data_IF_293776556225
#
_entry.id   IF_293776556225
#
_cell.length_a   1.000
_cell.length_b   1.000
_cell.length_c   1.000
_cell.angle_alpha   90.00
_cell.angle_beta   90.00
_cell.angle_gamma   90.00
#
_symmetry.space_group_name_H-M   'P 1'
#
loop_
_entity.id
_entity.type
_entity.pdbx_description
1 polymer ?
#
# COMPACT_ATOMS: atom_id res chain seq x y z
N UNK A 1 -29.50 -12.49 31.05
CA UNK A 1 -29.26 -12.97 29.54
C UNK A 1 -28.45 -12.03 28.87
N UNK A 2 -27.96 -11.06 29.67
CA UNK A 2 -26.43 -10.79 29.58
C UNK A 2 -25.28 -11.38 29.80
N UNK A 3 -24.85 -12.41 30.08
CA UNK A 3 -23.84 -13.48 30.50
C UNK A 3 -23.93 -14.30 29.31
N UNK A 4 -25.09 -14.25 28.57
CA UNK A 4 -24.44 -15.11 27.27
C UNK A 4 -24.51 -14.37 26.20
N UNK A 5 -24.36 -13.03 26.18
CA UNK A 5 -23.71 -12.14 24.87
C UNK A 5 -22.36 -11.97 25.39
N UNK A 6 -21.68 -11.68 26.77
CA UNK A 6 -20.24 -11.74 27.09
C UNK A 6 -19.65 -12.88 26.70
N UNK A 7 -20.44 -13.76 26.53
CA UNK A 7 -19.73 -15.60 26.04
C UNK A 7 -19.27 -15.76 24.76
N UNK A 8 -20.40 -14.90 24.39
CA UNK A 8 -20.22 -14.85 22.56
C UNK A 8 -19.50 -13.88 21.71
N UNK A 9 -19.30 -12.58 22.86
CA UNK A 9 -18.21 -11.81 22.17
C UNK A 9 -16.54 -12.38 22.66
N UNK A 10 -16.54 -13.01 23.76
CA UNK A 10 -15.30 -13.48 24.50
C UNK A 10 -14.90 -14.39 22.84
N UNK A 11 -16.06 -15.55 22.75
CA UNK A 11 -15.78 -16.37 21.85
C UNK A 11 -15.13 -15.96 20.83
N UNK A 12 -15.73 -14.78 19.89
CA UNK A 12 -15.38 -14.05 18.36
C UNK A 12 -14.27 -13.69 18.80
N UNK A 13 -13.76 -13.22 20.01
CA UNK A 13 -12.64 -12.62 20.24
C UNK A 13 -11.20 -13.39 19.81
N UNK A 14 -11.50 -14.36 20.47
CA UNK A 14 -10.60 -16.01 20.46
C UNK A 14 -10.58 -16.47 19.00
N UNK A 15 -11.98 -16.25 18.58
CA UNK A 15 -11.21 -16.81 16.59
C UNK A 15 -10.92 -15.48 16.29
N UNK A 16 -10.90 -14.36 16.32
CA UNK A 16 -10.28 -13.56 15.37
C UNK A 16 -8.59 -13.60 15.89
N UNK A 17 -8.65 -13.82 17.16
CA UNK A 17 -7.08 -13.75 17.63
C UNK A 17 -6.28 -14.91 16.70
N UNK A 18 -7.06 -16.12 16.92
CA UNK A 18 -6.93 -17.67 16.22
C UNK A 18 -6.20 -17.40 14.89
N UNK A 19 -6.88 -16.79 14.39
CA UNK A 19 -7.23 -16.49 12.61
C UNK A 19 -6.31 -15.84 12.41
N UNK A 20 -5.46 -14.64 13.79
CA UNK A 20 -4.43 -13.24 13.16
C UNK A 20 -3.35 -14.50 13.86
N UNK A 21 -3.37 -15.42 14.65
CA UNK A 21 -2.13 -16.18 14.96
C UNK A 21 -2.02 -17.37 13.51
N UNK A 22 -2.41 -17.78 13.11
CA UNK A 22 -2.60 -18.54 11.97
C UNK A 22 -1.56 -17.83 10.78
N UNK A 23 -2.16 -16.52 10.91
CA UNK A 23 -1.69 -16.08 9.34
C UNK A 23 -0.53 -15.53 9.83
N UNK A 24 -0.18 -15.25 10.97
CA UNK A 24 1.11 -14.87 11.51
C UNK A 24 2.81 -16.00 10.83
N UNK A 25 2.05 -17.15 11.37
CA UNK A 25 2.54 -18.41 11.20
C UNK A 25 2.79 -18.67 9.40
N UNK A 26 1.92 -18.84 9.14
CA UNK A 26 1.54 -18.47 7.46
C UNK A 26 2.77 -17.43 6.53
N UNK A 27 2.78 -16.53 6.91
CA UNK A 27 3.35 -15.49 6.94
C UNK A 27 5.02 -15.89 7.60
N UNK A 28 5.62 -16.45 7.93
CA UNK A 28 6.81 -17.09 8.74
C UNK A 28 7.30 -17.86 7.81
N UNK A 29 6.57 -18.68 7.56
CA UNK A 29 6.65 -20.46 6.38
C UNK A 29 7.00 -19.99 5.24
N UNK A 30 6.64 -18.90 4.48
CA UNK A 30 6.83 -18.09 3.75
C UNK A 30 8.37 -17.37 3.76
N UNK A 31 8.56 -16.36 4.47
CA UNK A 31 10.40 -15.95 4.80
C UNK A 31 10.98 -17.55 4.71
N UNK A 32 10.83 -18.05 5.27
CA UNK A 32 11.38 -19.45 5.83
C UNK A 32 11.93 -19.82 3.55
N UNK A 33 10.86 -20.11 3.03
CA UNK A 33 11.45 -20.57 1.39
C UNK A 33 11.63 -19.15 0.42
N UNK A 34 11.77 -18.57 0.78
CA UNK A 34 12.45 -17.41 0.00
C UNK A 34 13.81 -17.18 0.25
N UNK A 35 14.89 -17.82 1.00
CA UNK A 35 15.93 -17.60 1.75
C UNK A 35 16.95 -18.50 1.12
N UNK A 36 16.06 -19.28 0.28
CA UNK A 36 17.29 -19.88 -0.81
C UNK A 36 17.76 -19.44 -2.12
N UNK A 37 17.10 -17.78 -2.00
CA UNK A 37 18.34 -17.29 -3.33
C UNK A 37 19.76 -16.24 -2.36
N UNK A 38 20.61 -17.22 -3.48
CA UNK A 38 22.16 -16.90 -2.60
C UNK A 38 22.24 -15.64 -3.94
N UNK A 39 22.94 -14.81 -3.49
CA UNK A 39 23.64 -13.52 -3.90
C UNK A 39 24.64 -13.28 -5.22
N UNK A 40 24.04 -12.62 -6.26
CA UNK A 40 24.36 -12.77 -7.35
C UNK A 40 25.07 -11.34 -7.72
N UNK A 41 26.55 -11.43 -7.55
CA UNK A 41 27.19 -9.91 -7.80
C UNK A 41 27.58 -9.25 -8.72
N UNK A 42 28.35 -7.82 -9.45
CA UNK A 42 27.37 -6.78 -9.26
C UNK A 42 27.69 -6.15 -10.76
N UNK A 43 26.73 -4.67 -10.85
CA UNK A 43 26.46 -4.11 -11.68
C UNK A 43 26.96 -3.70 -13.40
N UNK A 44 26.45 -3.63 -14.05
CA UNK A 44 26.48 -2.39 -14.56
C UNK A 44 25.24 -1.34 -15.32
N UNK A 45 24.95 -0.22 -14.83
CA UNK A 45 23.82 0.48 -15.58
C UNK A 45 22.07 0.87 -15.12
N UNK A 46 22.31 2.34 -14.57
CA UNK A 46 20.85 2.43 -14.03
C UNK A 46 20.02 2.79 -15.63
N UNK A 47 18.63 1.97 -15.34
CA UNK A 47 17.50 2.20 -16.32
C UNK A 47 17.58 3.63 -15.92
N UNK A 48 17.96 5.02 -16.25
CA UNK A 48 16.95 6.22 -17.10
C UNK A 48 17.03 5.55 -18.79
N UNK A 49 15.99 6.06 -19.30
CA UNK A 49 14.90 7.17 -18.92
C UNK A 49 13.40 6.33 -19.31
N UNK A 50 12.49 6.98 -18.27
CA UNK A 50 11.02 7.28 -19.20
C UNK A 50 10.44 8.58 -18.33
N UNK A 51 10.65 9.47 -18.62
CA UNK A 51 9.51 10.21 -19.57
C UNK A 51 8.60 9.70 -19.80
N UNK A 52 7.32 9.74 -19.59
CA UNK A 52 5.34 9.63 -19.73
C UNK A 52 5.26 11.20 -19.89
N UNK A 53 5.73 12.35 -20.38
CA UNK A 53 4.70 13.57 -20.49
C UNK A 53 4.37 13.06 -22.06
N UNK A 54 2.82 12.79 -22.08
CA UNK A 54 2.32 13.76 -22.32
C UNK A 54 0.31 13.92 -22.05
N UNK A 55 0.53 15.40 -21.25
CA UNK A 55 -0.48 15.47 -21.02
C UNK A 55 -1.69 15.27 -21.80
N UNK A 56 -3.31 14.55 -21.22
CA UNK A 56 -4.42 15.68 -21.77
C UNK A 56 -5.08 15.62 -19.88
N UNK A 57 -5.01 16.61 -19.47
CA UNK A 57 -6.45 17.66 -18.56
C UNK A 57 -7.76 16.48 -17.75
N UNK A 58 -8.03 17.54 -16.91
CA UNK A 58 -7.91 18.21 -15.88
C UNK A 58 -8.20 17.43 -14.44
N UNK A 59 -7.65 18.38 -13.63
CA UNK A 59 -8.30 18.83 -12.50
C UNK A 59 -9.20 17.46 -11.06
N UNK A 60 -8.63 16.21 -11.66
CA UNK A 60 -9.40 14.89 -11.03
C UNK A 60 -8.49 13.65 -10.79
N UNK A 61 -7.05 14.00 -11.36
CA UNK A 61 -6.40 13.02 -10.79
C UNK A 61 -6.34 12.38 -9.47
N UNK A 62 -6.14 13.44 -8.45
CA UNK A 62 -6.50 12.55 -7.12
C UNK A 62 -7.75 12.07 -6.77
N UNK A 63 -8.86 12.40 -7.12
CA UNK A 63 -9.97 12.45 -7.23
C UNK A 63 -10.64 10.93 -7.49
N UNK A 64 -10.16 10.44 -8.88
CA UNK A 64 -9.98 9.10 -9.66
C UNK A 64 -8.84 8.61 -9.13
N UNK A 65 -7.76 8.58 -8.80
CA UNK A 65 -6.80 8.09 -7.77
C UNK A 65 -7.59 7.16 -6.69
N UNK A 66 -8.45 8.18 -6.09
CA UNK A 66 -9.50 7.82 -4.36
C UNK A 66 -10.84 7.16 -5.02
N UNK A 67 -11.65 6.94 -5.66
CA UNK A 67 -12.48 6.20 -6.50
C UNK A 67 -11.99 4.80 -6.68
N UNK A 68 -10.47 4.80 -7.50
CA UNK A 68 -10.28 3.45 -7.75
C UNK A 68 -9.55 2.44 -6.64
N UNK A 69 -8.48 3.36 -5.79
CA UNK A 69 -8.07 2.66 -4.23
C UNK A 69 -9.43 2.88 -3.23
N UNK A 70 -10.25 3.61 -3.50
CA UNK A 70 -11.77 3.17 -2.34
C UNK A 70 -10.91 4.25 -0.60
N UNK A 71 -12.27 4.85 -0.41
CA UNK A 71 -12.13 5.32 0.98
C UNK A 71 -11.55 4.48 2.19
N UNK A 72 -11.60 3.06 2.01
CA UNK A 72 -11.15 2.41 3.17
C UNK A 72 -9.53 2.17 3.65
N UNK A 73 -8.90 2.13 2.14
CA UNK A 73 -7.48 2.27 1.81
C UNK A 73 -7.11 3.75 2.05
N UNK A 74 -7.83 4.88 1.71
CA UNK A 74 -7.52 5.97 2.38
C UNK A 74 -7.15 6.63 3.40
N UNK A 75 -8.69 6.15 3.87
CA UNK A 75 -8.26 6.06 5.84
C UNK A 75 -6.46 5.83 6.38
N UNK A 76 -6.24 4.46 5.24
CA UNK A 76 -4.86 4.52 5.67
C UNK A 76 -3.51 5.43 5.16
N UNK A 77 -3.92 6.16 3.86
CA UNK A 77 -3.08 6.96 3.81
C UNK A 77 -3.18 8.42 3.93
N UNK A 78 -1.99 8.95 4.29
CA UNK A 78 -2.19 10.32 4.88
C UNK A 78 -2.04 11.16 3.40
N UNK A 79 -2.58 11.99 2.80
CA UNK A 79 -2.56 12.81 1.86
C UNK A 79 -2.38 14.20 1.92
N UNK A 80 -1.12 14.36 1.35
CA UNK A 80 -1.12 15.69 1.68
C UNK A 80 -0.79 16.46 0.26
N UNK A 81 -1.60 17.81 0.06
CA UNK A 81 -1.76 18.59 -0.84
C UNK A 81 -0.71 19.70 -0.72
N UNK A 82 0.48 19.25 -1.90
CA UNK A 82 1.46 20.38 -1.97
C UNK A 82 1.19 21.05 -3.21
N UNK A 83 1.81 22.18 -3.41
CA UNK A 83 1.21 22.92 -4.52
C UNK A 83 1.66 22.76 -5.51
N UNK A 84 2.56 21.94 -6.24
CA UNK A 84 2.96 21.10 -6.85
C UNK A 84 2.51 19.65 -7.54
N UNK A 85 2.18 18.84 -6.28
CA UNK A 85 2.02 17.49 -6.23
C UNK A 85 1.27 17.02 -5.05
N UNK A 86 0.81 15.87 -4.92
CA UNK A 86 0.19 15.65 -4.16
C UNK A 86 1.21 14.21 -3.25
N UNK A 87 1.26 14.05 -2.38
CA UNK A 87 2.30 13.46 -1.46
C UNK A 87 1.32 12.45 -0.64
N UNK A 88 1.37 11.21 -0.77
CA UNK A 88 0.57 10.51 -0.12
C UNK A 88 1.41 9.17 0.69
N UNK A 89 0.95 9.88 2.28
CA UNK A 89 2.06 8.91 3.19
C UNK A 89 1.30 7.88 3.67
N UNK A 90 1.64 6.42 3.68
CA UNK A 90 0.66 5.39 4.14
C UNK A 90 1.24 5.69 5.53
N UNK A 91 0.29 5.73 6.48
CA UNK A 91 -0.11 5.98 8.06
C UNK A 91 0.35 4.23 8.16
N UNK A 92 0.32 3.42 7.58
CA UNK A 92 0.16 2.17 8.24
C UNK A 92 0.31 1.23 7.20
N UNK A 93 1.17 -0.06 7.13
CA UNK A 93 1.64 -0.87 6.36
C UNK A 93 0.17 -1.28 5.50
N UNK A 94 0.05 -1.21 4.44
CA UNK A 94 -0.78 -1.87 3.57
C UNK A 94 -0.72 -3.00 3.32
N UNK A 95 0.07 -3.69 3.32
CA UNK A 95 0.84 -5.00 2.91
C UNK A 95 0.56 -4.84 1.35
N UNK A 96 1.00 -6.85 1.08
CA UNK A 96 1.19 -6.16 -0.43
C UNK A 96 0.50 -6.44 -1.37
N UNK A 97 -1.00 -6.92 -0.90
CA UNK A 97 -1.83 -6.89 -1.87
C UNK A 97 -3.03 -5.25 -2.33
N UNK A 98 -2.94 -4.71 -0.89
CA UNK A 98 -3.17 -3.14 -0.97
C UNK A 98 -2.33 -2.78 -1.62
N UNK A 99 -0.97 -2.57 -1.55
CA UNK A 99 0.40 -1.92 -1.99
C UNK A 99 0.23 -1.75 -4.11
N UNK A 100 0.01 -3.13 -4.42
CA UNK A 100 -0.61 -3.52 -5.42
C UNK A 100 -1.90 -2.36 -6.15
N UNK A 101 -2.69 -2.62 -5.49
CA UNK A 101 -3.64 -1.74 -5.62
C UNK A 101 -3.79 -0.29 -5.94
N UNK A 102 -3.15 0.01 -4.92
CA UNK A 102 -2.48 1.29 -4.65
C UNK A 102 -1.44 1.95 -5.74
N UNK A 103 -0.23 1.23 -6.07
CA UNK A 103 0.36 1.58 -6.76
C UNK A 103 0.29 1.45 -8.43
N UNK A 104 -0.76 0.62 -8.65
CA UNK A 104 -1.95 0.60 -9.99
C UNK A 104 -2.58 1.57 -9.86
N UNK A 105 -3.36 2.39 -9.09
CA UNK A 105 -4.46 3.41 -9.21
C UNK A 105 -3.14 4.24 -9.20
N UNK A 106 -1.94 4.36 -8.17
CA UNK A 106 -1.71 5.97 -8.73
C UNK A 106 -1.23 5.90 -10.34
N UNK A 107 -0.17 4.81 -10.54
CA UNK A 107 0.06 4.71 -11.99
C UNK A 107 -0.85 5.32 -13.15
N UNK A 108 -2.02 4.64 -12.42
CA UNK A 108 -2.97 4.58 -13.78
C UNK A 108 -3.36 6.28 -13.66
N UNK A 109 -2.82 7.16 -12.87
CA UNK A 109 -3.52 8.23 -12.59
C UNK A 109 -1.45 9.65 -12.96
N UNK A 110 -1.24 8.74 -13.73
CA UNK A 110 0.09 8.91 -13.26
C UNK A 110 1.28 9.52 -12.33
N UNK A 111 0.64 9.00 -10.97
CA UNK A 111 1.70 9.22 -10.15
C UNK A 111 2.52 8.39 -10.17
N UNK A 112 3.61 8.14 -8.90
CA UNK A 112 4.86 8.09 -8.88
C UNK A 112 5.19 7.10 -7.29
N UNK A 113 5.45 6.46 -7.34
CA UNK A 113 6.12 5.57 -5.71
C UNK A 113 7.64 5.87 -5.24
N UNK A 114 7.84 6.94 -4.49
CA UNK A 114 8.98 6.96 -3.74
C UNK A 114 9.55 6.16 -2.58
N UNK A 115 10.19 4.90 -3.15
CA UNK A 115 10.74 3.96 -1.44
C UNK A 115 11.55 4.97 -0.62
N UNK A 116 11.44 5.79 0.04
CA UNK A 116 12.21 6.25 1.00
C UNK A 116 12.48 5.34 2.64
N UNK A 117 12.24 4.20 2.57
CA UNK A 117 12.25 3.03 3.81
C UNK A 117 10.95 3.27 4.32
N UNK A 118 11.41 3.97 5.45
CA UNK A 118 10.52 4.27 6.68
C UNK A 118 9.67 5.52 5.96
N UNK A 119 10.07 6.39 4.97
CA UNK A 119 9.39 7.57 4.76
C UNK A 119 8.66 7.82 3.42
N UNK A 120 8.27 5.98 3.22
CA UNK A 120 7.88 5.83 1.46
C UNK A 120 6.75 6.13 1.28
N UNK A 121 6.12 6.85 -0.09
CA UNK A 121 5.17 7.37 -0.60
C UNK A 121 5.00 7.76 -1.99
N UNK A 122 3.32 8.06 -2.28
CA UNK A 122 3.05 7.82 -3.18
C UNK A 122 3.32 9.72 -3.76
N UNK A 123 3.86 9.64 -5.02
CA UNK A 123 3.60 11.04 -5.39
C UNK A 123 3.12 11.41 -7.07
N UNK A 124 1.68 12.21 -6.51
CA UNK A 124 0.91 12.10 -7.66
C UNK A 124 0.76 13.63 -7.84
N UNK A 125 1.31 14.24 -9.49
CA UNK A 125 1.86 15.09 -9.83
C UNK A 125 0.32 15.95 -10.06
N UNK A 126 0.14 17.33 -9.39
CA UNK A 126 -1.05 17.84 -9.74
C UNK A 126 -0.71 19.49 -10.79
N UNK A 127 -0.73 18.26 -12.08
CA UNK A 127 -0.65 18.98 -13.68
C UNK A 127 -1.65 19.03 -14.04
#
# INVERSE_FOLDING_TARGET
MFIKMESAIIELLKEIRDGASKIQQACEQLIGIFSQQAPTPPAPSPPEPSTPAPAPAPLSTLDEFKKRVGEELLGLLEIQEEEDAYKIVPKRCLGSENFIKVATAARAVGGDYISAGKDSHFKIPKK
#
